data_IF_481987449043
#
_entry.id   IF_481987449043
#
_cell.length_a   1.000
_cell.length_b   1.000
_cell.length_c   1.000
_cell.angle_alpha   90.00
_cell.angle_beta   90.00
_cell.angle_gamma   90.00
#
_symmetry.space_group_name_H-M   'P 1'
#
loop_
_entity.id
_entity.type
_entity.pdbx_description
1 polymer ?
#
# COMPACT_ATOMS: atom_id res chain seq x y z
N UNK A 1 0.85 22.01 1.90
CA UNK A 1 0.54 20.62 2.53
C UNK A 1 -1.23 20.24 1.95
N UNK A 2 -1.96 21.31 0.95
CA UNK A 2 -3.03 20.89 0.56
C UNK A 2 -2.52 19.84 -0.43
N UNK A 3 -1.53 19.36 -1.47
CA UNK A 3 -1.17 18.53 -2.84
C UNK A 3 -1.51 17.14 -2.43
N UNK A 4 -0.93 16.91 -0.70
CA UNK A 4 -0.54 15.41 -0.97
C UNK A 4 -2.26 14.81 -0.46
N UNK A 5 -3.31 15.82 -0.51
CA UNK A 5 -4.86 15.03 -0.39
C UNK A 5 -4.68 14.63 -1.45
N UNK A 6 -4.61 14.26 -2.63
CA UNK A 6 -4.79 14.22 -3.95
C UNK A 6 -4.18 13.18 -3.94
N UNK A 7 -2.85 12.55 -3.39
CA UNK A 7 -1.48 11.17 -3.58
C UNK A 7 -2.20 10.39 -2.76
N UNK A 8 -2.19 9.33 -3.51
CA UNK A 8 -3.21 8.01 -3.20
C UNK A 8 -1.55 6.74 -2.60
N UNK A 9 -1.15 6.23 -1.67
CA UNK A 9 -0.28 5.71 -1.43
C UNK A 9 -0.85 4.19 -0.87
N UNK A 10 -0.07 3.50 -1.30
CA UNK A 10 0.03 1.39 -1.07
C UNK A 10 1.05 1.47 -0.47
N UNK A 11 0.65 1.14 0.68
CA UNK A 11 1.86 0.62 2.02
C UNK A 11 1.55 -1.10 1.73
N UNK A 12 2.70 -1.84 1.51
CA UNK A 12 2.49 -3.50 1.12
C UNK A 12 3.67 -4.05 2.48
N UNK A 13 3.20 -4.22 3.33
CA UNK A 13 4.09 -4.92 4.99
C UNK A 13 3.60 -6.04 5.60
N UNK A 14 4.32 -7.57 5.72
CA UNK A 14 3.72 -8.29 6.28
C UNK A 14 3.79 -8.22 8.21
N UNK A 15 4.64 -7.03 8.30
CA UNK A 15 4.14 -6.73 9.91
C UNK A 15 3.15 -5.99 10.20
N UNK A 16 1.92 -5.48 10.98
CA UNK A 16 1.09 -5.17 11.58
C UNK A 16 1.28 -3.89 11.91
N UNK A 17 2.21 -3.99 12.98
CA UNK A 17 2.77 -2.70 13.63
C UNK A 17 3.64 -1.70 12.39
N UNK A 18 4.07 -2.24 12.05
CA UNK A 18 4.96 -1.42 10.70
C UNK A 18 4.07 -1.08 9.94
N UNK A 19 3.04 -1.68 9.67
CA UNK A 19 2.10 -0.99 8.43
C UNK A 19 0.99 0.17 9.08
N UNK A 20 0.64 -0.37 10.27
CA UNK A 20 0.03 0.54 11.01
C UNK A 20 0.31 1.86 11.40
N UNK A 21 2.20 2.03 11.69
CA UNK A 21 2.74 2.89 11.98
C UNK A 21 2.81 4.11 10.47
N UNK A 22 3.23 3.36 9.01
CA UNK A 22 3.21 3.88 8.45
C UNK A 22 2.00 4.45 7.73
N UNK A 23 0.63 4.08 7.83
CA UNK A 23 -0.42 4.49 7.34
C UNK A 23 -1.02 5.78 8.46
N UNK A 24 -0.16 5.70 9.68
CA UNK A 24 -0.60 6.68 10.86
C UNK A 24 -0.34 7.85 10.48
N UNK A 25 1.39 7.54 10.05
CA UNK A 25 2.50 8.56 9.19
C UNK A 25 1.83 9.35 8.20
N UNK A 26 1.56 8.79 7.01
CA UNK A 26 1.32 9.11 6.14
C UNK A 26 -0.06 9.84 6.50
N UNK A 27 -1.27 9.01 6.97
CA UNK A 27 -2.63 10.31 6.87
C UNK A 27 -2.48 11.80 7.47
N UNK A 28 -1.10 11.38 8.79
CA UNK A 28 -0.96 12.97 9.63
C UNK A 28 -0.32 13.93 8.29
N UNK A 29 0.27 13.14 7.32
CA UNK A 29 0.72 14.02 6.30
C UNK A 29 -0.29 14.68 4.79
N UNK A 30 -1.90 14.11 5.66
CA UNK A 30 -3.12 14.57 4.22
C UNK A 30 -2.23 13.23 3.26
N UNK A 31 -2.01 12.29 3.74
CA UNK A 31 -2.14 11.22 2.15
C UNK A 31 -3.44 10.44 2.02
N UNK A 32 -3.85 9.79 1.05
CA UNK A 32 -4.89 8.90 1.01
C UNK A 32 -3.82 7.46 1.16
N UNK A 33 -4.09 6.82 2.24
CA UNK A 33 -3.40 5.55 2.45
C UNK A 33 -4.14 4.25 2.33
N UNK A 34 -3.65 3.54 1.39
CA UNK A 34 -4.33 2.51 1.39
C UNK A 34 -2.92 1.46 1.56
N UNK A 35 -3.67 0.15 2.51
CA UNK A 35 -2.29 -0.83 2.94
C UNK A 35 -2.95 -2.17 2.47
N UNK A 36 -2.04 -2.75 2.58
CA UNK A 36 -2.06 -4.77 1.64
C UNK A 36 -1.23 -5.29 2.84
N UNK A 37 -1.31 -6.37 3.28
CA UNK A 37 -0.19 -7.49 4.28
C UNK A 37 0.88 -8.12 3.03
N UNK A 38 0.16 -8.34 1.64
CA UNK A 38 0.94 -9.48 0.95
C UNK A 38 0.67 -8.87 -0.51
N UNK A 39 1.51 -9.54 -1.24
CA UNK A 39 1.57 -9.13 -2.90
C UNK A 39 -0.16 -9.15 -3.31
N UNK A 40 -0.63 -10.47 -2.83
CA UNK A 40 -2.10 -10.78 -4.25
C UNK A 40 -2.67 -9.53 -3.76
N UNK A 41 -3.04 -9.42 -2.39
CA UNK A 41 -3.81 -7.87 -2.02
C UNK A 41 -3.78 -6.42 -2.79
N UNK A 42 -2.17 -6.47 -2.90
CA UNK A 42 -1.98 -5.03 -3.08
C UNK A 42 -1.94 -5.08 -4.80
N UNK A 43 -1.78 -6.17 -5.41
CA UNK A 43 -2.33 -6.06 -7.08
C UNK A 43 -3.50 -6.50 -7.27
N UNK A 44 -4.97 -6.77 -6.23
CA UNK A 44 -6.40 -6.64 -6.18
C UNK A 44 -6.30 -5.19 -5.71
N UNK A 45 -5.64 -4.40 -4.87
CA UNK A 45 -5.65 -2.63 -4.86
C UNK A 45 -5.39 -2.02 -6.15
N UNK A 46 -4.37 -2.36 -6.48
CA UNK A 46 -3.94 -1.57 -7.68
C UNK A 46 -5.04 -1.81 -8.83
N UNK A 47 -5.43 -3.08 -8.99
CA UNK A 47 -6.01 -2.72 -9.84
C UNK A 47 -7.47 -1.78 -9.76
N UNK A 48 -8.19 -1.83 -8.38
CA UNK A 48 -8.94 -1.56 -7.90
C UNK A 48 -9.00 0.44 -8.26
N UNK A 49 -7.87 0.28 -7.59
CA UNK A 49 -7.39 1.95 -7.72
C UNK A 49 -6.15 2.35 -8.56
N UNK A 50 -6.92 2.65 -9.94
CA UNK A 50 -5.50 2.95 -10.81
C UNK A 50 -5.37 4.03 -10.33
N UNK A 51 -5.48 5.13 -9.44
CA UNK A 51 -5.08 6.44 -9.20
C UNK A 51 -3.83 6.30 -8.37
N UNK A 52 -3.33 4.75 -7.87
CA UNK A 52 -2.57 5.36 -6.89
C UNK A 52 -1.33 5.69 -7.63
N UNK A 53 -0.44 6.57 -6.84
CA UNK A 53 0.86 6.98 -7.38
C UNK A 53 2.33 6.51 -6.59
N UNK A 54 2.09 6.13 -5.63
CA UNK A 54 3.07 5.79 -5.24
C UNK A 54 3.07 3.85 -4.06
N UNK A 55 3.63 3.35 -4.28
CA UNK A 55 3.87 1.93 -3.45
C UNK A 55 4.96 2.00 -2.36
N UNK A 56 4.41 1.76 -1.33
CA UNK A 56 5.91 1.64 -0.16
C UNK A 56 5.71 0.05 -0.03
N UNK A 57 7.00 -0.59 -0.45
CA UNK A 57 6.60 -2.12 0.14
C UNK A 57 8.11 -2.36 0.64
N UNK A 58 8.39 -3.59 1.53
CA UNK A 58 9.26 -4.34 1.76
C UNK A 58 9.55 -5.12 0.99
N UNK A 59 11.04 -5.60 0.78
CA UNK A 59 11.48 -6.10 0.22
C UNK A 59 11.52 -7.75 0.03
N UNK A 60 11.03 -8.17 1.56
CA UNK A 60 10.47 -9.63 1.72
C UNK A 60 9.20 -9.80 1.36
N UNK A 61 8.73 -8.74 1.25
CA UNK A 61 7.29 -9.14 1.00
C UNK A 61 6.82 -10.30 -0.15
N UNK A 62 6.71 -11.41 0.30
CA UNK A 62 6.86 -13.17 -0.66
C UNK A 62 5.84 -12.86 -1.38
N UNK A 63 6.18 -13.03 -2.79
CA UNK A 63 5.25 -12.82 -4.39
C UNK A 63 4.57 -14.16 -4.24
N UNK A 64 3.26 -14.59 -3.83
CA UNK A 64 2.68 -15.72 -3.81
C UNK A 64 2.39 -15.98 -5.34
N UNK A 65 3.48 -16.94 -6.14
CA UNK A 65 3.41 -16.90 -7.23
C UNK A 65 1.69 -17.53 -7.69
N UNK A 66 1.09 -16.26 -8.33
CA UNK A 66 -0.97 -16.96 -9.17
C UNK A 66 -0.21 -18.10 -9.84
N UNK A 67 -0.77 -19.37 -9.05
CA UNK A 67 -0.49 -20.58 -9.91
C UNK A 67 -2.03 -20.25 -10.93
N UNK A 68 -1.44 -19.99 -12.62
CA UNK A 68 -2.94 -20.14 -13.49
C UNK A 68 -3.00 -21.56 -13.69
N UNK A 69 -3.85 -22.17 -12.71
CA UNK A 69 -4.47 -23.25 -12.90
C UNK A 69 -5.86 -22.93 -13.36
#
# INVERSE_FOLDING_TARGET
MWHNRQVKVLVVDDSPSFRSYLQSLLDSYRYQTLTACHGREALELLAQHPDISLIITDVKCRNERVRAD
#
